data_IF_363255442219
#
_entry.id   IF_363255442219
#
_cell.length_a   1.000
_cell.length_b   1.000
_cell.length_c   1.000
_cell.angle_alpha   90.00
_cell.angle_beta   90.00
_cell.angle_gamma   90.00
#
_symmetry.space_group_name_H-M   'P 1'
#
loop_
_entity.id
_entity.type
_entity.pdbx_description
1 polymer ?
#
# COMPACT_ATOMS: atom_id res chain seq x y z
N UNK A 1 1.32 4.36 -16.03
CA UNK A 1 -0.49 4.21 -16.50
C UNK A 1 -0.91 4.92 -15.39
N UNK A 2 -2.27 5.48 -15.50
CA UNK A 2 -2.99 5.84 -14.59
C UNK A 2 -4.41 5.30 -14.76
N UNK A 3 -4.41 4.59 -13.26
CA UNK A 3 -5.64 3.52 -13.07
C UNK A 3 -7.19 4.52 -12.70
N UNK A 4 -8.12 4.17 -13.56
CA UNK A 4 -9.15 4.37 -13.78
C UNK A 4 -9.92 4.97 -12.19
N UNK A 5 -9.99 4.00 -11.59
CA UNK A 5 -10.05 4.32 -9.98
C UNK A 5 -8.71 5.08 -9.10
N UNK A 6 -8.02 5.15 -9.06
CA UNK A 6 -7.04 5.70 -8.43
C UNK A 6 -7.34 7.33 -8.18
N UNK A 7 -7.25 7.57 -7.11
CA UNK A 7 -7.53 9.36 -6.91
C UNK A 7 -5.54 9.73 -6.44
N UNK A 8 -5.02 8.69 -6.36
CA UNK A 8 -3.64 9.23 -5.85
C UNK A 8 -3.19 10.00 -7.15
N UNK A 9 -2.28 11.02 -6.66
CA UNK A 9 -1.19 11.83 -8.02
C UNK A 9 -0.67 11.16 -8.23
N UNK A 10 -0.91 10.29 -9.89
CA UNK A 10 -0.71 9.93 -10.63
C UNK A 10 0.04 10.53 -11.81
N UNK A 11 1.38 10.14 -11.77
CA UNK A 11 2.40 10.75 -13.21
C UNK A 11 3.10 9.60 -14.04
N UNK A 12 2.82 9.77 -14.68
CA UNK A 12 3.56 8.48 -15.70
C UNK A 12 5.18 8.67 -15.57
N UNK A 13 5.57 7.42 -15.69
CA UNK A 13 6.87 7.25 -15.37
C UNK A 13 7.62 7.73 -16.39
N UNK A 14 6.98 7.57 -17.74
CA UNK A 14 7.64 8.57 -18.97
C UNK A 14 7.96 9.93 -18.67
N UNK A 15 7.06 10.63 -18.14
CA UNK A 15 7.18 12.04 -18.07
C UNK A 15 7.86 12.30 -16.58
N UNK A 16 8.40 11.59 -16.10
CA UNK A 16 9.11 11.96 -14.40
C UNK A 16 10.17 11.37 -14.12
N UNK A 17 10.83 10.30 -15.44
CA UNK A 17 11.85 9.51 -14.96
C UNK A 17 13.14 10.77 -14.50
N UNK A 18 13.47 11.65 -15.05
CA UNK A 18 13.94 13.13 -14.90
C UNK A 18 14.55 13.19 -13.38
N UNK A 19 13.01 12.67 -13.06
CA UNK A 19 12.80 13.59 -11.24
C UNK A 19 13.07 12.28 -10.43
N UNK A 20 13.26 10.86 -10.39
CA UNK A 20 13.82 9.82 -9.96
C UNK A 20 14.85 10.09 -8.72
N UNK A 21 15.72 10.56 -9.76
CA UNK A 21 17.17 10.87 -9.09
C UNK A 21 17.19 12.09 -7.91
N UNK A 22 16.47 12.84 -8.17
CA UNK A 22 16.22 14.30 -7.23
C UNK A 22 15.07 13.93 -6.18
N UNK A 23 14.33 13.04 -6.60
CA UNK A 23 13.42 12.73 -5.26
C UNK A 23 13.99 11.96 -4.10
N UNK A 24 14.84 11.40 -5.07
CA UNK A 24 15.35 10.09 -3.88
C UNK A 24 16.35 10.50 -3.24
N UNK A 25 17.35 11.70 -3.68
CA UNK A 25 18.04 12.77 -2.98
C UNK A 25 17.68 13.62 -1.82
N UNK A 26 16.35 14.03 -2.17
CA UNK A 26 15.81 14.41 -1.03
C UNK A 26 14.85 13.79 -0.27
N UNK A 27 14.59 12.32 -0.32
CA UNK A 27 13.98 11.33 0.11
C UNK A 27 15.13 11.28 0.93
N UNK A 28 16.64 10.71 0.58
CA UNK A 28 17.71 10.49 1.71
C UNK A 28 17.85 11.46 2.53
N UNK A 29 18.28 12.84 2.35
CA UNK A 29 17.94 13.77 3.71
C UNK A 29 17.13 13.94 4.86
N UNK A 30 15.57 13.70 4.45
CA UNK A 30 14.47 12.94 4.89
C UNK A 30 14.82 11.83 6.26
N UNK A 31 15.42 10.55 5.56
CA UNK A 31 15.36 10.13 6.33
C UNK A 31 16.29 9.92 7.13
N UNK A 32 17.67 10.59 7.11
CA UNK A 32 18.40 11.07 7.92
C UNK A 32 17.99 12.16 9.05
N UNK A 33 17.11 12.93 8.49
CA UNK A 33 16.69 14.34 9.53
C UNK A 33 15.60 13.56 10.23
N UNK A 34 15.13 12.70 10.17
CA UNK A 34 13.40 11.48 10.12
C UNK A 34 14.68 10.67 11.59
N UNK A 35 15.39 9.92 10.75
CA UNK A 35 15.80 8.54 12.02
C UNK A 35 16.36 9.96 13.22
N UNK A 36 17.06 10.62 12.97
CA UNK A 36 18.04 11.44 14.21
C UNK A 36 16.67 11.80 15.23
N UNK A 37 15.77 12.62 14.34
CA UNK A 37 14.38 13.10 15.21
C UNK A 37 14.14 11.32 16.18
N UNK A 38 13.66 10.78 15.52
CA UNK A 38 12.98 9.63 16.20
C UNK A 38 14.01 8.79 17.48
N UNK A 39 15.48 9.01 17.57
CA UNK A 39 16.39 8.93 17.86
C UNK A 39 16.85 9.31 19.42
N UNK A 40 16.69 10.92 18.90
CA UNK A 40 16.69 11.93 20.22
C UNK A 40 14.96 12.17 20.89
N UNK A 41 14.21 11.67 20.18
CA UNK A 41 12.62 11.61 20.75
C UNK A 41 12.43 10.02 21.18
N UNK A 42 13.60 8.92 21.27
CA UNK A 42 13.78 8.14 22.31
C UNK A 42 12.00 7.38 21.80
N UNK A 43 12.10 7.46 20.15
CA UNK A 43 11.11 6.32 19.96
C UNK A 43 11.48 5.50 19.47
N UNK A 44 10.45 4.25 19.08
CA UNK A 44 10.65 2.69 18.31
C UNK A 44 9.67 2.49 17.10
N UNK A 45 10.82 1.88 16.13
CA UNK A 45 9.96 1.49 14.86
C UNK A 45 9.06 0.18 15.42
N UNK A 46 8.23 -0.03 14.76
CA UNK A 46 6.98 -1.32 14.98
C UNK A 46 6.63 -2.19 13.77
N UNK A 47 6.43 -1.30 12.82
CA UNK A 47 6.52 -1.41 11.49
C UNK A 47 6.93 -0.78 11.02
N UNK A 48 7.41 -1.46 9.31
CA UNK A 48 7.88 -0.27 8.71
C UNK A 48 6.88 -0.59 7.44
N UNK A 49 6.12 0.78 6.78
CA UNK A 49 5.40 0.28 5.15
C UNK A 49 5.81 1.12 4.50
N UNK A 50 6.47 0.84 2.82
CA UNK A 50 7.01 1.63 1.89
C UNK A 50 6.03 0.92 0.79
N UNK A 51 4.34 2.00 0.59
CA UNK A 51 3.58 2.18 -0.37
C UNK A 51 3.50 3.23 -1.19
N UNK A 52 2.39 3.39 -1.58
CA UNK A 52 1.80 4.73 -2.22
C UNK A 52 1.94 5.03 -4.21
N UNK A 53 2.62 4.91 -4.87
CA UNK A 53 2.47 4.64 -6.34
C UNK A 53 2.69 3.31 -6.44
N UNK A 54 3.98 3.39 -6.76
CA UNK A 54 4.52 1.67 -6.96
C UNK A 54 5.89 1.43 -6.74
N UNK A 55 6.48 1.17 -5.42
CA UNK A 55 7.89 0.99 -4.94
C UNK A 55 8.71 0.08 -6.34
N UNK A 56 8.28 -0.56 -6.40
CA UNK A 56 8.95 -1.86 -7.48
C UNK A 56 8.87 -1.39 -9.00
N UNK A 57 8.77 0.36 -9.02
CA UNK A 57 9.47 1.55 -10.26
C UNK A 57 10.48 1.87 -10.01
N UNK A 58 11.06 1.74 -9.07
CA UNK A 58 12.48 1.50 -8.64
C UNK A 58 13.36 1.03 -9.38
N UNK A 59 14.57 1.20 -9.78
CA UNK A 59 15.69 0.12 -10.29
C UNK A 59 16.17 -1.02 -9.20
N UNK A 60 16.65 -1.68 -9.40
CA UNK A 60 16.93 -2.98 -8.68
C UNK A 60 18.40 -1.90 -7.58
N UNK A 61 19.11 -1.18 -8.19
CA UNK A 61 20.23 -0.27 -7.70
C UNK A 61 19.36 0.92 -6.68
N UNK A 62 18.43 1.47 -7.37
CA UNK A 62 17.89 2.49 -6.69
C UNK A 62 17.42 1.99 -5.30
N UNK A 63 16.31 0.60 -5.61
CA UNK A 63 16.00 0.36 -4.60
C UNK A 63 16.98 -0.06 -2.96
N UNK A 64 18.34 -0.96 -3.79
CA UNK A 64 19.64 -1.54 -2.84
C UNK A 64 19.95 0.08 -1.93
N UNK A 65 20.18 0.93 -2.80
CA UNK A 65 20.78 2.26 -2.26
C UNK A 65 19.75 2.67 -1.52
N UNK A 66 18.23 3.02 -1.44
CA UNK A 66 17.19 3.33 -0.77
C UNK A 66 17.22 2.55 0.69
N UNK A 67 17.14 1.27 0.96
CA UNK A 67 16.94 0.21 1.80
C UNK A 67 18.06 0.20 2.40
N UNK A 68 18.79 0.34 2.10
CA UNK A 68 20.34 0.46 2.65
C UNK A 68 20.50 1.63 3.73
N UNK A 69 20.48 2.43 2.60
CA UNK A 69 20.21 3.91 3.71
C UNK A 69 19.36 3.87 4.82
N UNK A 70 18.10 3.19 4.59
CA UNK A 70 16.70 3.06 5.99
C UNK A 70 17.45 2.46 6.87
N UNK A 71 17.74 1.48 6.32
CA UNK A 71 18.41 -0.20 7.03
C UNK A 71 19.46 0.24 8.25
N UNK A 72 20.50 1.63 7.77
CA UNK A 72 21.54 2.01 8.37
C UNK A 72 21.21 3.51 9.29
N UNK A 73 20.09 4.08 9.05
CA UNK A 73 19.39 5.11 9.44
C UNK A 73 18.63 5.29 10.86
N UNK A 74 17.68 3.97 10.69
CA UNK A 74 16.94 3.50 11.72
C UNK A 74 17.44 2.44 12.79
N UNK A 75 16.93 2.49 13.95
CA UNK A 75 17.24 1.51 14.41
C UNK A 75 15.66 0.35 14.07
N UNK A 76 15.81 -0.46 13.50
CA UNK A 76 14.84 -1.62 13.03
C UNK A 76 14.70 -3.25 13.81
N UNK A 77 15.67 -3.26 15.20
CA UNK A 77 16.07 -4.47 15.48
C UNK A 77 14.50 -4.82 16.29
N UNK A 78 13.47 -3.88 16.54
CA UNK A 78 12.54 -4.19 17.21
C UNK A 78 11.29 -3.86 16.35
N UNK A 79 11.18 -3.38 15.21
CA UNK A 79 10.36 -3.74 13.78
C UNK A 79 9.96 -5.24 13.89
N UNK A 80 8.53 -5.40 13.99
CA UNK A 80 7.62 -6.76 13.65
C UNK A 80 7.25 -6.91 12.27
N UNK A 81 7.72 -5.71 11.27
CA UNK A 81 6.75 -6.27 10.09
C UNK A 81 7.53 -5.12 9.24
N UNK A 82 8.15 -5.68 8.02
CA UNK A 82 8.99 -4.78 6.95
C UNK A 82 8.22 -5.50 5.92
N UNK A 83 7.18 -4.09 5.61
CA UNK A 83 6.36 -4.39 4.47
C UNK A 83 6.50 -3.51 3.29
N UNK A 84 6.69 -4.13 1.41
CA UNK A 84 7.30 -2.78 0.70
C UNK A 84 5.89 -3.51 -0.30
N UNK A 85 4.75 -2.59 -0.81
CA UNK A 85 4.26 -3.10 -1.96
C UNK A 85 5.20 -3.24 -3.35
N UNK A 86 4.88 -4.24 -3.81
CA UNK A 86 5.29 -4.33 -4.87
C UNK A 86 4.02 -4.65 -6.53
N UNK A 87 3.32 -3.16 -6.01
CA UNK A 87 1.37 -3.27 -6.16
C UNK A 87 1.33 -3.70 -7.90
N UNK A 88 2.45 -3.72 -8.49
CA UNK A 88 2.10 -3.85 -9.99
C UNK A 88 2.89 -5.07 -10.53
N UNK A 89 2.08 -6.34 -11.07
CA UNK A 89 2.84 -7.58 -11.41
C UNK A 89 4.35 -7.28 -12.79
N UNK A 90 3.72 -6.23 -13.67
CA UNK A 90 4.41 -5.33 -14.79
C UNK A 90 5.84 -4.71 -14.12
N UNK A 91 5.73 -4.95 -13.29
CA UNK A 91 6.91 -3.82 -12.79
C UNK A 91 8.13 -4.63 -11.36
N UNK A 92 7.66 -6.36 -10.98
CA UNK A 92 8.35 -7.80 -10.71
C UNK A 92 8.89 -7.40 -11.71
N UNK A 93 10.42 -8.26 -10.93
CA UNK A 93 11.25 -9.07 -11.66
C UNK A 93 12.34 -9.43 -10.41
N UNK A 94 13.22 -11.00 -10.76
CA UNK A 94 13.67 -11.45 -9.57
C UNK A 94 15.05 -10.51 -8.88
N UNK A 95 15.63 -9.80 -9.95
CA UNK A 95 16.78 -8.70 -8.84
C UNK A 95 16.13 -7.73 -8.16
N UNK A 96 14.76 -7.30 -8.00
CA UNK A 96 13.88 -6.41 -6.93
C UNK A 96 13.69 -7.31 -6.25
N UNK A 97 13.25 -8.62 -6.31
CA UNK A 97 12.61 -9.26 -5.26
C UNK A 97 14.06 -9.68 -4.35
N UNK A 98 15.21 -9.94 -5.43
CA UNK A 98 16.15 -10.47 -4.19
C UNK A 98 16.66 -9.37 -3.62
N UNK A 99 16.54 -7.94 -4.09
CA UNK A 99 17.16 -7.22 -2.87
C UNK A 99 16.22 -6.51 -2.28
N UNK A 100 14.83 -6.65 -2.15
CA UNK A 100 14.04 -6.78 -0.73
C UNK A 100 14.47 -7.74 0.16
N UNK A 101 14.40 -9.03 -0.26
CA UNK A 101 14.81 -10.12 0.79
C UNK A 101 16.05 -9.98 1.75
N UNK A 102 17.18 -9.52 0.36
CA UNK A 102 18.39 -9.44 1.14
C UNK A 102 18.58 -7.80 2.18
N UNK A 103 17.89 -7.32 1.88
CA UNK A 103 17.59 -6.27 3.04
C UNK A 103 16.24 -6.46 4.32
N UNK A 104 15.74 -7.50 4.25
CA UNK A 104 14.84 -8.57 5.12
C UNK A 104 13.58 -8.24 5.38
N UNK A 105 13.08 -7.47 4.18
CA UNK A 105 11.72 -7.11 3.88
C UNK A 105 10.77 -8.33 3.93
N UNK A 106 9.53 -8.64 5.06
CA UNK A 106 9.22 -10.11 5.14
C UNK A 106 7.78 -10.04 4.72
N UNK A 107 7.54 -8.85 4.58
CA UNK A 107 5.69 -8.77 3.48
C UNK A 107 5.78 -8.02 1.97
N UNK A 108 5.54 -8.61 1.31
CA UNK A 108 5.06 -7.72 -0.16
C UNK A 108 3.86 -7.95 -0.78
N UNK A 109 3.22 -7.03 -1.45
CA UNK A 109 1.98 -7.23 -2.10
C UNK A 109 1.85 -6.98 -3.69
N UNK A 110 1.49 -8.18 -4.22
CA UNK A 110 1.15 -8.34 -5.70
C UNK A 110 0.00 -7.89 -5.79
N UNK A 111 -0.75 -6.82 -6.62
CA UNK A 111 -2.18 -6.22 -6.76
C UNK A 111 -2.49 -6.61 -7.61
N UNK A 112 -3.28 -7.76 -8.42
CA UNK A 112 -4.38 -7.83 -9.16
C UNK A 112 -5.47 -6.74 -9.69
N UNK A 113 -6.09 -6.80 -8.15
CA UNK A 113 -6.98 -5.79 -8.14
C UNK A 113 -8.27 -7.08 -9.43
N UNK A 114 -8.29 -7.49 -9.60
CA UNK A 114 -8.80 -8.20 -10.99
C UNK A 114 -8.00 -9.23 -11.49
N UNK A 115 -8.67 -10.66 -12.03
CA UNK A 115 -7.91 -11.66 -13.32
C UNK A 115 -8.42 -11.58 -14.49
N UNK A 116 -9.71 -10.92 -14.44
CA UNK A 116 -10.63 -10.65 -16.01
C UNK A 116 -9.68 -9.59 -16.60
N UNK A 117 -9.27 -10.47 -17.79
CA UNK A 117 -7.87 -9.44 -18.53
C UNK A 117 -8.80 -8.11 -19.47
N UNK A 118 -10.29 -8.45 -19.45
CA UNK A 118 -11.34 -6.94 -20.31
C UNK A 118 -11.66 -6.34 -18.70
N UNK A 119 -11.48 -6.67 -17.86
CA UNK A 119 -11.70 -5.79 -16.27
C UNK A 119 -10.37 -4.81 -16.68
N UNK A 120 -9.40 -5.44 -16.36
CA UNK A 120 -7.80 -4.81 -16.16
C UNK A 120 -8.18 -3.68 -17.35
N UNK A 121 -8.29 -3.99 -18.37
CA UNK A 121 -8.00 -3.10 -20.02
C UNK A 121 -9.03 -2.10 -19.53
N UNK A 122 -10.16 -2.22 -19.24
CA UNK A 122 -11.24 -1.11 -19.08
C UNK A 122 -10.53 -0.18 -17.98
N UNK A 123 -10.17 -0.71 -16.49
CA UNK A 123 -9.48 0.13 -15.77
C UNK A 123 -8.30 0.67 -15.91
N UNK A 124 -7.49 0.80 -16.92
CA UNK A 124 -5.99 1.05 -17.74
C UNK A 124 -4.74 0.31 -16.99
N UNK A 125 -5.13 -1.00 -16.30
CA UNK A 125 -3.79 -1.43 -16.16
C UNK A 125 -3.48 -2.25 -17.46
N UNK A 126 -2.02 -3.03 -17.49
CA UNK A 126 -1.61 -3.09 -18.62
C UNK A 126 -0.92 -4.47 -18.15
N UNK A 127 -0.72 -5.18 -16.95
CA UNK A 127 -0.64 -6.62 -16.82
C UNK A 127 -2.13 -7.09 -17.40
N UNK A 128 -1.65 -8.75 -17.30
CA UNK A 128 -3.00 -9.45 -17.46
C UNK A 128 -2.74 -10.54 -16.74
N UNK A 129 -4.04 -11.06 -16.06
CA UNK A 129 -3.77 -12.81 -15.42
C UNK A 129 -2.99 -13.29 -15.49
N UNK A 130 -2.13 -13.51 -16.62
CA UNK A 130 -1.23 -14.24 -16.71
C UNK A 130 0.59 -13.95 -15.70
N UNK A 131 0.54 -12.39 -15.75
CA UNK A 131 1.39 -11.38 -15.53
C UNK A 131 1.78 -11.56 -13.92
N UNK A 132 0.60 -11.70 -13.37
CA UNK A 132 -0.50 -11.72 -11.81
C UNK A 132 0.14 -13.30 -11.49
N UNK A 133 0.27 -14.60 -12.49
CA UNK A 133 0.58 -15.83 -11.92
C UNK A 133 2.12 -16.12 -11.90
N UNK A 134 2.77 -15.42 -13.05
CA UNK A 134 4.25 -15.19 -13.18
C UNK A 134 5.24 -14.76 -12.10
N UNK A 135 4.29 -13.39 -11.12
CA UNK A 135 4.90 -12.36 -10.50
C UNK A 135 4.78 -13.29 -8.76
N UNK A 136 3.39 -14.00 -9.05
CA UNK A 136 3.03 -14.68 -7.68
C UNK A 136 4.16 -16.06 -7.66
N UNK A 137 3.77 -16.69 -8.14
CA UNK A 137 4.98 -17.89 -8.51
C UNK A 137 6.34 -17.66 -8.54
N UNK A 138 6.96 -16.32 -8.87
CA UNK A 138 7.96 -15.78 -8.84
C UNK A 138 8.31 -15.52 -6.96
N UNK A 139 7.27 -14.64 -6.52
CA UNK A 139 7.62 -14.19 -5.18
C UNK A 139 7.34 -15.73 -4.04
N UNK A 140 6.63 -16.52 -4.29
CA UNK A 140 6.42 -17.41 -3.50
C UNK A 140 7.48 -18.52 -3.52
N UNK A 141 7.94 -18.61 -5.01
CA UNK A 141 9.13 -19.41 -5.34
C UNK A 141 10.95 -18.68 -4.46
N UNK A 142 10.51 -17.33 -4.20
CA UNK A 142 11.94 -16.83 -3.70
C UNK A 142 11.59 -16.73 -2.06
N UNK A 143 10.62 -17.27 -1.66
CA UNK A 143 10.63 -17.75 -0.32
C UNK A 143 10.13 -16.39 0.49
N UNK A 144 9.40 -15.25 0.17
CA UNK A 144 8.65 -14.51 1.12
C UNK A 144 8.31 -14.67 2.37
N UNK A 145 8.15 -14.44 3.21
CA UNK A 145 7.59 -15.10 4.67
C UNK A 145 5.79 -14.86 4.53
N UNK A 146 5.97 -13.59 3.87
CA UNK A 146 4.32 -12.70 3.82
C UNK A 146 3.93 -12.47 2.60
N UNK A 147 2.82 -13.02 1.34
CA UNK A 147 2.85 -12.08 0.32
C UNK A 147 1.13 -11.65 0.16
N UNK A 148 1.15 -10.70 0.59
CA UNK A 148 -0.77 -10.27 0.14
C UNK A 148 -1.24 -9.74 -1.32
N UNK A 149 -2.09 -10.16 -1.58
CA UNK A 149 -3.37 -9.86 -2.79
C UNK A 149 -4.30 -9.10 -2.20
N UNK A 150 -4.13 -7.74 -3.48
CA UNK A 150 -5.31 -6.94 -2.97
C UNK A 150 -6.53 -7.03 -4.68
N UNK A 151 -7.80 -7.33 -4.23
CA UNK A 151 -8.81 -7.32 -5.11
C UNK A 151 -9.75 -6.29 -4.78
N UNK A 152 -10.67 -6.11 -5.67
CA UNK A 152 -11.57 -4.72 -5.85
C UNK A 152 -12.48 -5.17 -5.96
N UNK A 153 -13.86 -5.30 -5.47
CA UNK A 153 -15.15 -5.59 -6.27
C UNK A 153 -16.08 -4.47 -6.58
N UNK A 154 -16.65 -4.61 -7.24
CA UNK A 154 -17.49 -3.28 -8.32
C UNK A 154 -16.64 -2.82 -9.47
N UNK A 155 -15.39 -3.55 -10.05
CA UNK A 155 -14.67 -2.15 -11.05
C UNK A 155 -15.40 -2.77 -11.99
N UNK A 156 -15.38 -1.32 -13.14
CA UNK A 156 -16.01 -1.46 -14.24
C UNK A 156 -15.95 -2.85 -15.09
N UNK A 157 -17.03 -3.11 -16.24
CA UNK A 157 -17.18 -4.35 -16.61
C UNK A 157 -16.88 -5.84 -16.15
N UNK A 158 -16.80 -5.99 -14.55
CA UNK A 158 -16.59 -6.75 -13.83
C UNK A 158 -17.88 -7.75 -13.98
N UNK A 159 -18.24 -8.99 -13.28
CA UNK A 159 -19.33 -9.33 -13.14
C UNK A 159 -19.53 -10.32 -11.67
N UNK A 160 -20.42 -10.83 -11.02
CA UNK A 160 -20.16 -11.76 -9.78
C UNK A 160 -19.45 -12.68 -9.95
N UNK A 161 -19.42 -13.40 -11.69
CA UNK A 161 -18.73 -14.51 -11.75
C UNK A 161 -17.28 -14.15 -12.28
N UNK A 162 -17.17 -13.09 -12.47
CA UNK A 162 -15.86 -12.85 -13.09
C UNK A 162 -14.91 -12.46 -12.01
N UNK A 163 -15.43 -12.05 -10.56
CA UNK A 163 -15.24 -11.85 -9.46
C UNK A 163 -14.19 -13.41 -8.59
N UNK A 164 -16.02 -14.05 -9.20
CA UNK A 164 -15.49 -15.25 -8.29
C UNK A 164 -14.25 -16.32 -8.85
N UNK A 165 -14.53 -16.29 -10.25
CA UNK A 165 -12.90 -17.02 -10.75
C UNK A 165 -11.57 -16.55 -10.35
N UNK A 166 -11.52 -14.77 -10.32
CA UNK A 166 -10.58 -14.41 -10.02
C UNK A 166 -10.08 -14.48 -8.19
N UNK A 167 -11.18 -14.30 -7.55
CA UNK A 167 -11.06 -14.81 -5.78
C UNK A 167 -10.49 -16.97 -6.01
N UNK A 168 -10.98 -17.19 -6.84
CA UNK A 168 -10.90 -18.66 -6.47
C UNK A 168 -9.10 -18.71 -7.02
N UNK A 169 -8.75 -18.28 -7.89
CA UNK A 169 -7.23 -18.79 -8.84
C UNK A 169 -6.77 -17.91 -8.06
N UNK A 170 -6.86 -16.63 -6.77
CA UNK A 170 -5.97 -15.70 -6.43
C UNK A 170 -6.00 -17.16 -4.95
N UNK A 171 -6.81 -17.27 -4.53
CA UNK A 171 -6.83 -18.46 -3.74
C UNK A 171 -5.40 -19.40 -3.81
N UNK A 172 -5.55 -20.19 -4.70
CA UNK A 172 -4.52 -21.36 -5.88
C UNK A 172 -3.19 -20.96 -5.35
N UNK A 173 -3.01 -19.52 -5.62
CA UNK A 173 -1.43 -18.88 -5.86
C UNK A 173 -0.82 -18.58 -4.49
N UNK A 174 -1.01 -19.45 -3.18
CA UNK A 174 -0.27 -19.31 -2.29
C UNK A 174 -0.10 -18.22 -1.32
N UNK A 175 -0.98 -17.01 -1.58
CA UNK A 175 -1.19 -15.59 -0.69
C UNK A 175 -1.92 -16.23 0.61
N UNK A 176 -0.99 -15.52 1.43
CA UNK A 176 -1.07 -15.79 2.76
C UNK A 176 -2.34 -14.58 3.35
N UNK A 177 -2.38 -13.51 2.78
CA UNK A 177 -3.51 -12.84 3.19
C UNK A 177 -3.88 -12.10 1.75
N UNK A 178 -5.24 -11.81 1.77
CA UNK A 178 -5.85 -11.23 0.71
C UNK A 178 -6.53 -10.22 1.13
N UNK A 179 -6.89 -8.99 0.51
CA UNK A 179 -7.78 -7.55 0.99
C UNK A 179 -8.96 -7.74 -0.13
N UNK A 180 -9.93 -7.49 0.57
CA UNK A 180 -11.21 -7.40 -0.52
C UNK A 180 -11.68 -6.03 -0.57
N UNK A 181 -11.19 -5.34 -1.24
CA UNK A 181 -11.43 -3.86 -1.54
C UNK A 181 -13.24 -4.08 -2.15
N UNK A 182 -13.90 -3.23 -1.86
CA UNK A 182 -15.05 -2.28 -2.89
C UNK A 182 -14.78 -1.01 -3.53
N UNK A 183 -14.99 -1.01 -4.49
CA UNK A 183 -15.14 0.42 -5.06
C UNK A 183 -14.88 1.71 -4.62
N UNK A 184 -14.59 2.22 -4.44
CA UNK A 184 -14.60 3.40 -3.92
C UNK A 184 -14.70 4.59 -5.13
N UNK A 185 -15.90 5.36 -5.66
CA UNK A 185 -16.47 6.40 -6.55
C UNK A 185 -15.86 7.81 -6.73
N UNK A 186 -14.47 8.28 -6.02
CA UNK A 186 -13.69 9.23 -5.78
C UNK A 186 -13.41 10.35 -6.52
N UNK A 187 -14.02 11.61 -6.23
CA UNK A 187 -13.83 12.68 -6.72
C UNK A 187 -12.25 12.72 -7.88
N UNK A 188 -12.99 13.01 -8.99
CA UNK A 188 -11.32 13.07 -9.59
C UNK A 188 -10.88 11.70 -10.16
N UNK A 189 -11.55 10.67 -9.90
CA UNK A 189 -11.30 9.35 -10.80
C UNK A 189 -11.42 9.34 -12.26
N UNK A 190 -11.03 8.60 -12.87
CA UNK A 190 -11.56 8.52 -14.34
C UNK A 190 -12.64 8.11 -13.88
N UNK A 191 -13.15 6.82 -12.92
CA UNK A 191 -14.44 6.33 -13.80
C UNK A 191 -15.55 7.17 -13.45
N UNK A 192 -15.30 7.89 -12.52
CA UNK A 192 -16.25 9.37 -12.07
C UNK A 192 -16.63 10.17 -13.86
N UNK A 193 -15.41 10.65 -14.02
CA UNK A 193 -14.99 11.66 -15.08
C UNK A 193 -15.76 11.44 -16.36
N UNK A 194 -15.43 10.15 -17.11
CA UNK A 194 -15.48 9.12 -18.19
C UNK A 194 -16.60 8.50 -17.89
N UNK A 195 -17.83 8.77 -17.02
CA UNK A 195 -19.22 7.65 -16.74
C UNK A 195 -19.20 6.35 -17.29
N UNK A 196 -17.83 5.60 -16.61
CA UNK A 196 -17.77 3.88 -16.03
C UNK A 196 -19.38 3.32 -16.31
N UNK A 197 -19.49 2.26 -17.01
CA UNK A 197 -20.34 1.76 -16.06
C UNK A 197 -19.87 0.93 -15.36
N UNK A 198 -20.58 0.55 -14.24
CA UNK A 198 -19.91 -0.06 -12.63
C UNK A 198 -21.50 -1.21 -12.53
N UNK A 199 -21.05 -2.22 -11.79
CA UNK A 199 -22.45 -3.12 -11.55
C UNK A 199 -22.92 -2.70 -10.70
N UNK A 200 -24.16 -2.69 -10.07
CA UNK A 200 -25.05 -2.51 -9.31
C UNK A 200 -24.52 -2.76 -7.99
N UNK A 201 -25.08 -2.21 -6.99
CA UNK A 201 -24.83 -2.49 -5.68
C UNK A 201 -25.04 -3.88 -4.97
N UNK A 202 -26.15 -4.82 -5.75
CA UNK A 202 -26.47 -5.76 -5.49
C UNK A 202 -25.54 -6.73 -5.81
N UNK A 203 -25.25 -6.34 -7.39
CA UNK A 203 -24.30 -7.31 -7.86
C UNK A 203 -22.08 -7.67 -6.91
N UNK A 204 -22.83 -6.30 -6.01
CA UNK A 204 -21.38 -5.69 -5.37
C UNK A 204 -21.82 -6.81 -4.12
N UNK A 205 -22.96 -7.13 -3.55
CA UNK A 205 -22.88 -7.57 -2.46
C UNK A 205 -22.82 -9.43 -2.58
N UNK A 206 -23.28 -9.65 -3.55
CA UNK A 206 -22.86 -10.87 -4.49
C UNK A 206 -21.23 -11.18 -4.50
N UNK A 207 -21.00 -10.58 -4.89
CA UNK A 207 -19.40 -10.69 -4.86
C UNK A 207 -18.87 -10.76 -3.51
N UNK A 208 -18.99 -9.88 -2.36
CA UNK A 208 -18.84 -10.00 -1.24
C UNK A 208 -18.70 -11.02 -0.32
N UNK A 209 -20.39 -11.49 -0.60
CA UNK A 209 -20.40 -12.50 0.03
C UNK A 209 -20.44 -13.83 -0.74
N UNK A 210 -19.84 -13.66 -1.55
CA UNK A 210 -19.23 -14.98 -2.25
C UNK A 210 -17.71 -14.84 -0.96
N UNK A 211 -17.01 -13.55 -1.46
CA UNK A 211 -15.87 -13.29 -0.78
C UNK A 211 -15.35 -14.00 0.68
N UNK A 212 -16.44 -13.30 1.62
CA UNK A 212 -16.87 -14.05 2.56
C UNK A 212 -17.10 -15.39 2.84
N UNK A 213 -17.18 -16.16 2.37
CA UNK A 213 -17.90 -17.79 2.04
C UNK A 213 -16.54 -18.50 1.74
N UNK A 214 -15.97 -18.04 0.60
CA UNK A 214 -14.54 -18.68 0.05
C UNK A 214 -13.34 -18.41 0.88
N UNK A 215 -13.19 -17.42 1.23
CA UNK A 215 -11.76 -17.18 1.81
C UNK A 215 -12.38 -17.88 3.79
N UNK A 216 -13.49 -17.61 4.19
CA UNK A 216 -13.73 -18.42 5.60
C UNK A 216 -13.78 -19.83 5.27
N UNK A 217 -13.83 -20.74 4.18
CA UNK A 217 -13.91 -21.99 3.56
C UNK A 217 -12.06 -21.99 3.47
N UNK A 218 -11.09 -21.26 2.90
CA UNK A 218 -9.82 -21.65 2.64
C UNK A 218 -8.97 -21.24 4.21
N UNK A 219 -9.76 -21.28 5.26
CA UNK A 219 -8.90 -21.06 6.32
C UNK A 219 -8.76 -19.59 6.70
N UNK A 220 -8.60 -18.65 5.67
CA UNK A 220 -9.03 -17.33 6.09
C UNK A 220 -9.90 -16.82 7.24
N UNK A 221 -8.99 -15.29 7.85
CA UNK A 221 -10.00 -14.67 8.91
C UNK A 221 -9.80 -13.09 8.87
N UNK A 222 -10.66 -12.49 8.87
CA UNK A 222 -10.94 -11.01 8.92
C UNK A 222 -10.27 -10.21 10.03
N UNK A 223 -9.10 -9.83 9.74
CA UNK A 223 -8.27 -8.83 10.79
C UNK A 223 -8.15 -7.72 10.98
N UNK A 224 -9.12 -6.85 9.41
CA UNK A 224 -8.93 -5.57 9.69
C UNK A 224 -10.17 -5.43 8.88
N UNK A 225 -11.36 -4.12 9.36
CA UNK A 225 -11.96 -3.74 8.23
C UNK A 225 -12.14 -2.50 8.27
N UNK A 226 -12.56 -1.13 7.09
CA UNK A 226 -12.64 -0.23 7.34
C UNK A 226 -13.66 0.23 6.17
N UNK A 227 -14.51 1.71 6.43
CA UNK A 227 -14.95 1.94 5.55
C UNK A 227 -14.61 3.05 4.74
N UNK A 228 -14.89 3.37 3.29
CA UNK A 228 -14.69 4.92 2.91
C UNK A 228 -15.80 5.23 2.40
N UNK A 229 -16.14 6.50 2.26
CA UNK A 229 -17.05 7.67 2.10
C UNK A 229 -17.36 7.41 0.25
N UNK A 230 -18.68 7.22 -0.51
CA UNK A 230 -18.61 7.00 -1.55
C UNK A 230 -18.54 5.44 -2.30
N UNK A 231 -18.75 4.44 -1.55
CA UNK A 231 -18.22 3.32 -1.54
C UNK A 231 -19.57 2.81 -2.27
N UNK A 232 -19.62 1.82 -3.23
CA UNK A 232 -20.98 1.37 -3.97
C UNK A 232 -20.91 0.56 -2.53
N UNK A 233 -23.02 0.49 -2.63
CA UNK A 233 -23.71 0.03 -1.61
C UNK A 233 -23.36 0.37 0.09
N UNK A 234 -21.88 1.10 0.02
CA UNK A 234 -21.45 1.51 1.33
C UNK A 234 -20.88 0.22 2.09
N UNK A 235 -20.49 -0.69 1.79
CA UNK A 235 -19.89 -1.72 2.02
C UNK A 235 -18.18 -1.79 2.17
N UNK A 236 -18.01 -2.44 3.33
CA UNK A 236 -16.48 -2.37 3.50
C UNK A 236 -15.39 -2.64 2.91
N UNK A 237 -14.17 -2.76 3.49
CA UNK A 237 -13.02 -2.98 2.81
C UNK A 237 -13.05 -3.87 3.79
N UNK A 238 -12.01 -5.34 3.43
CA UNK A 238 -11.75 -6.50 4.85
C UNK A 238 -10.59 -6.48 4.18
N UNK A 239 -9.27 -6.70 5.20
CA UNK A 239 -8.33 -7.22 5.03
C UNK A 239 -8.55 -9.27 5.93
N UNK A 240 -8.58 -10.27 4.63
CA UNK A 240 -7.90 -11.20 5.19
C UNK A 240 -6.77 -11.68 5.16
N UNK A 241 -6.74 -13.29 6.49
CA UNK A 241 -5.45 -13.94 6.65
C UNK A 241 -5.28 -15.35 7.12
N UNK A 242 -4.25 -15.69 6.67
CA UNK A 242 -4.36 -16.79 7.68
C UNK A 242 -3.80 -17.01 9.12
N UNK A 243 -4.45 -17.65 10.21
CA UNK A 243 -3.45 -17.23 11.26
C UNK A 243 -1.96 -17.08 11.38
N UNK A 244 -1.94 -15.85 12.05
CA UNK A 244 -0.09 -15.91 12.05
C UNK A 244 0.40 -14.64 11.04
N UNK A 245 -0.47 -14.31 9.91
CA UNK A 245 -0.18 -13.49 9.06
C UNK A 245 -1.19 -12.01 8.78
N UNK A 246 -1.18 -11.88 10.16
CA UNK A 246 -1.56 -10.58 10.20
C UNK A 246 -1.00 -9.03 9.45
N UNK A 247 -1.42 -8.46 8.88
CA UNK A 247 -0.51 -7.20 8.92
C UNK A 247 -0.74 -6.09 9.96
N UNK A 248 0.67 -5.58 10.42
CA UNK A 248 0.47 -5.19 11.29
C UNK A 248 0.50 -3.58 11.48
N UNK A 249 0.39 -3.45 10.35
CA UNK A 249 0.71 -1.77 9.50
C UNK A 249 -0.91 -1.86 9.46
N UNK A 250 -1.73 -2.39 8.54
CA UNK A 250 -3.05 -2.43 8.59
C UNK A 250 -3.43 -2.31 10.02
N UNK A 251 -3.48 -3.16 11.27
CA UNK A 251 -4.20 -3.18 12.40
C UNK A 251 -3.66 -1.64 13.37
N UNK A 252 -2.47 -1.08 13.07
CA UNK A 252 -2.24 -0.23 13.65
C UNK A 252 -2.57 1.19 13.06
N UNK A 253 -2.71 1.39 11.54
CA UNK A 253 -3.28 2.65 11.22
C UNK A 253 -4.77 2.55 11.39
N UNK A 254 -5.26 1.56 11.25
CA UNK A 254 -7.16 1.52 11.41
C UNK A 254 -7.23 1.87 12.87
N UNK A 255 -6.90 0.99 13.56
CA UNK A 255 -7.09 1.08 14.85
C UNK A 255 -6.20 2.24 16.04
N UNK A 256 -5.63 2.79 15.02
CA UNK A 256 -5.21 4.25 15.36
C UNK A 256 -4.32 3.82 16.96
N UNK A 257 -3.93 2.70 16.80
CA UNK A 257 -2.96 2.17 17.89
C UNK A 257 -1.13 2.89 18.10
N UNK A 258 -0.83 3.28 16.87
CA UNK A 258 0.20 3.89 16.78
C UNK A 258 0.41 5.17 15.81
N UNK A 259 1.73 5.91 16.29
CA UNK A 259 1.70 7.39 15.16
C UNK A 259 2.09 6.75 14.32
N UNK A 260 2.56 7.27 12.82
CA UNK A 260 2.75 7.53 11.65
C UNK A 260 3.27 8.10 11.03
N UNK A 261 5.20 8.01 11.19
CA UNK A 261 5.79 8.91 10.97
C UNK A 261 5.44 8.72 9.11
N UNK A 262 4.83 9.43 8.15
CA UNK A 262 4.49 9.11 7.04
C UNK A 262 6.23 9.95 6.08
N UNK A 263 7.38 9.34 5.29
CA UNK A 263 7.95 10.37 4.14
C UNK A 263 7.60 10.03 3.30
N UNK A 264 8.28 11.43 2.36
CA UNK A 264 8.00 11.12 1.23
C UNK A 264 6.76 11.82 0.66
N UNK A 265 6.69 12.28 -0.68
CA UNK A 265 5.78 13.33 -1.18
C UNK A 265 4.80 12.68 -1.23
N UNK A 266 3.07 13.24 -0.98
CA UNK A 266 2.08 12.60 -0.83
C UNK A 266 1.63 12.20 0.64
N UNK A 267 3.14 11.65 1.58
CA UNK A 267 2.30 11.09 2.85
C UNK A 267 1.95 11.75 3.52
N UNK A 268 1.30 11.07 4.38
CA UNK A 268 0.68 11.57 5.69
C UNK A 268 1.07 10.82 7.00
N UNK A 269 1.29 12.09 8.01
CA UNK A 269 1.79 11.56 9.20
C UNK A 269 0.93 11.85 10.01
N UNK A 270 0.46 10.52 10.99
CA UNK A 270 -0.51 10.51 11.67
C UNK A 270 0.10 10.41 12.93
N UNK A 271 0.04 11.30 14.35
CA UNK A 271 0.19 11.67 15.45
C UNK A 271 -1.15 10.87 16.36
N UNK A 272 -0.53 10.05 17.07
CA UNK A 272 -1.72 9.23 18.20
C UNK A 272 -0.90 9.40 19.23
N UNK A 273 -2.04 9.99 20.35
CA UNK A 273 -2.03 10.01 21.64
C UNK A 273 -3.47 9.31 22.06
N UNK A 274 -2.87 8.08 22.59
CA UNK A 274 -4.10 6.96 22.78
C UNK A 274 -4.62 7.46 24.79
N UNK A 275 -3.79 8.16 25.21
CA UNK A 275 -4.45 8.64 26.74
C UNK A 275 -5.51 9.43 26.58
N UNK A 276 -4.89 10.72 26.07
CA UNK A 276 -5.80 11.49 25.69
C UNK A 276 -6.68 11.30 24.30
N UNK A 277 -6.85 10.47 23.65
CA UNK A 277 -7.74 10.47 22.76
C UNK A 277 -7.69 11.45 21.45
N UNK A 278 -6.44 11.68 21.56
CA UNK A 278 -6.02 13.10 20.68
C UNK A 278 -5.39 12.45 19.30
N UNK A 279 -6.17 12.92 17.95
CA UNK A 279 -5.17 12.69 16.47
C UNK A 279 -5.21 13.57 15.71
N UNK A 280 -3.66 14.09 15.22
CA UNK A 280 -3.45 14.67 14.70
C UNK A 280 -2.68 14.50 12.96
N UNK A 281 -2.44 15.13 12.66
CA UNK A 281 -2.33 15.31 10.71
C UNK A 281 -2.00 16.11 10.65
N UNK A 282 -0.55 15.84 9.85
CA UNK A 282 0.41 16.76 8.63
C UNK A 282 0.69 16.20 7.68
N UNK A 283 0.62 17.17 6.48
CA UNK A 283 0.53 16.32 5.59
C UNK A 283 2.02 16.85 4.62
N UNK A 284 2.84 16.12 3.69
CA UNK A 284 3.64 16.35 2.89
C UNK A 284 2.69 17.10 1.72
N UNK A 285 3.60 17.93 0.92
CA UNK A 285 3.25 18.16 -0.44
C UNK A 285 2.97 16.75 -1.34
N UNK A 286 1.54 16.92 -2.22
CA UNK A 286 0.93 16.07 -3.00
C UNK A 286 2.68 15.70 -4.19
N UNK A 287 2.84 16.74 -4.55
CA UNK A 287 3.77 16.72 -6.06
C UNK A 287 4.88 16.31 -5.92
N UNK A 288 5.92 15.56 -6.51
CA UNK A 288 7.56 15.53 -6.67
C UNK A 288 7.80 16.50 -6.65
N UNK A 289 7.75 17.11 -7.49
CA UNK A 289 8.13 18.44 -7.65
C UNK A 289 8.19 19.36 -6.80
N UNK A 290 6.87 19.17 -6.12
CA UNK A 290 7.07 20.21 -4.87
C UNK A 290 7.76 19.85 -3.46
N UNK A 291 7.87 18.42 -3.48
CA UNK A 291 8.30 17.80 -3.22
C UNK A 291 10.11 18.09 -2.62
N UNK A 292 10.68 17.84 -4.07
CA UNK A 292 12.04 18.62 -4.24
C UNK A 292 12.61 19.66 -4.12
N UNK A 293 11.40 20.89 -4.26
CA UNK A 293 11.66 22.33 -4.02
C UNK A 293 11.49 22.75 -2.75
N UNK A 294 10.61 22.08 -1.66
CA UNK A 294 10.40 22.33 -0.79
C UNK A 294 10.86 21.65 0.41
N UNK A 295 12.11 22.18 0.74
CA UNK A 295 12.62 21.40 2.35
C UNK A 295 12.69 22.11 3.14
N UNK A 296 11.67 23.26 3.61
CA UNK A 296 11.42 24.24 4.68
C UNK A 296 10.11 22.92 5.23
N UNK A 297 9.33 22.22 4.34
CA UNK A 297 7.57 21.56 4.41
C UNK A 297 8.42 20.36 5.17
N UNK A 298 9.60 19.79 5.41
CA UNK A 298 9.80 18.56 5.79
C UNK A 298 10.40 18.70 7.01
N UNK A 299 11.44 19.59 7.48
CA UNK A 299 11.58 20.60 8.73
C UNK A 299 10.14 20.71 9.72
N UNK A 300 9.21 21.38 8.84
CA UNK A 300 8.00 21.51 9.33
C UNK A 300 7.25 20.37 10.52
N UNK A 301 6.93 19.38 9.56
CA UNK A 301 6.44 17.87 9.56
C UNK A 301 7.09 17.65 10.63
N UNK A 302 8.53 17.04 10.58
CA UNK A 302 9.40 16.37 11.55
C UNK A 302 9.08 17.28 13.46
N UNK A 303 9.07 18.51 13.41
CA UNK A 303 9.32 19.12 14.20
C UNK A 303 7.48 19.50 15.28
N UNK A 304 6.92 19.33 14.03
CA UNK A 304 5.14 19.09 14.72
C UNK A 304 5.13 17.72 15.21
N UNK A 305 5.59 16.75 14.62
CA UNK A 305 5.62 15.01 15.13
C UNK A 305 6.64 15.09 16.48
N UNK A 306 7.79 15.36 16.52
CA UNK A 306 8.61 15.74 17.38
C UNK A 306 7.87 16.65 19.13
N UNK A 307 7.18 17.18 18.61
CA UNK A 307 6.76 18.37 19.28
C UNK A 307 5.43 17.47 19.96
N UNK A 308 4.46 17.28 19.20
CA UNK A 308 3.71 16.41 19.41
C UNK A 308 3.84 15.51 20.80
N UNK A 309 4.99 14.70 20.66
CA UNK A 309 5.52 13.39 21.51
C UNK A 309 6.17 14.22 22.28
N UNK A 310 6.61 14.95 22.52
CA UNK A 310 7.50 15.78 23.91
C UNK A 310 5.98 16.25 24.40
N UNK A 311 5.32 16.71 24.47
CA UNK A 311 3.69 16.83 24.85
C UNK A 311 3.17 15.76 25.46
N UNK A 312 3.47 14.55 24.90
CA UNK A 312 2.50 13.49 25.37
C UNK A 312 3.52 12.99 26.87
N UNK A 313 4.77 13.52 27.10
CA UNK A 313 5.30 13.11 28.47
C UNK A 313 5.47 14.04 29.72
N UNK A 314 4.97 15.37 29.15
CA UNK A 314 4.90 16.17 30.53
C UNK A 314 3.39 16.21 30.84
#
# INVERSE_FOLDING_TARGET
>A
TRCAYCSFVSQSVERTLGLVEPYLEVLHREITDAARMVQEAGLHIKSFYMGGGTPTTLSADQMDRLLTHLNRSFDLSGCAEYCIEAGRPDTIDREKLQVLLDHGVDRISVNPQSLEDHVLTAIGRRHTARDVEEAMALATGMGFPHVNMDLIAGLPEDTPEGFRRTLDKCLSYGADNITVHTLSLKKGSRILLENFTIPSAEAVGEMLDYANAALRQADFRPYYLYRQKYMSGSFENTGWCISGAEGLYNIYIMEELHSILSLGAGGSTKMVDPVHQRIERVFHTKYPTEYIQRSEKLEENLSAFRQFHENMRG
#
